data_IF_099983083877
#
_entry.id   IF_099983083877
#
_cell.length_a   1.000
_cell.length_b   1.000
_cell.length_c   1.000
_cell.angle_alpha   90.00
_cell.angle_beta   90.00
_cell.angle_gamma   90.00
#
_symmetry.space_group_name_H-M   'P 1'
#
loop_
_entity.id
_entity.type
_entity.pdbx_description
1 polymer ?
#
# COMPACT_ATOMS: atom_id res chain seq x y z
N UNK A 1 -1.99 7.52 -7.81
CA UNK A 1 -1.32 9.24 -6.79
C UNK A 1 0.35 9.02 -7.59
N UNK A 2 0.52 10.18 -7.81
CA UNK A 2 2.11 10.61 -9.04
C UNK A 2 2.99 11.17 -7.76
N UNK A 3 4.26 10.97 -8.03
CA UNK A 3 5.56 11.39 -7.14
C UNK A 3 5.71 12.71 -7.06
N UNK A 4 6.38 13.31 -6.21
CA UNK A 4 6.72 15.13 -6.17
C UNK A 4 7.30 14.71 -7.31
N UNK A 5 6.75 15.95 -8.46
CA UNK A 5 7.27 16.36 -9.49
C UNK A 5 7.13 16.17 -11.11
N UNK A 6 6.31 15.23 -10.44
CA UNK A 6 4.69 14.81 -12.16
C UNK A 6 4.15 15.88 -12.15
N UNK A 7 4.79 16.69 -13.32
CA UNK A 7 4.06 17.60 -13.98
C UNK A 7 2.83 17.18 -15.20
N UNK A 8 1.93 16.02 -14.95
CA UNK A 8 1.34 15.68 -15.95
C UNK A 8 -0.24 16.34 -15.60
N UNK A 9 -0.29 17.68 -14.97
CA UNK A 9 -1.65 17.69 -14.64
C UNK A 9 -2.34 18.37 -16.07
N UNK A 10 -1.57 19.41 -16.64
CA UNK A 10 -1.72 19.74 -17.98
C UNK A 10 -2.34 18.37 -19.26
N UNK A 11 -2.53 17.67 -18.99
CA UNK A 11 -3.17 16.32 -19.75
C UNK A 11 -3.90 15.45 -19.60
N UNK A 12 -4.43 15.99 -17.94
CA UNK A 12 -5.71 15.29 -17.31
C UNK A 12 -6.76 15.49 -18.74
N UNK A 13 -7.31 14.48 -18.62
CA UNK A 13 -9.46 14.54 -18.99
C UNK A 13 -10.19 15.41 -18.05
N UNK A 14 -10.73 16.00 -18.64
CA UNK A 14 -11.68 16.97 -17.96
C UNK A 14 -12.37 16.04 -16.93
N UNK A 15 -12.17 16.69 -15.64
CA UNK A 15 -12.99 15.90 -14.39
C UNK A 15 -11.72 14.79 -13.19
N UNK A 16 -10.53 14.66 -13.84
CA UNK A 16 -9.47 13.76 -13.23
C UNK A 16 -8.51 14.76 -12.78
N UNK A 17 -8.42 14.52 -11.09
CA UNK A 17 -7.12 15.58 -10.65
C UNK A 17 -6.01 14.06 -10.08
N UNK A 18 -5.01 14.63 -10.22
CA UNK A 18 -3.69 14.02 -9.75
C UNK A 18 -3.89 14.36 -8.01
N UNK A 19 -3.72 12.89 -7.44
CA UNK A 19 -3.41 13.11 -5.98
C UNK A 19 -2.21 13.03 -5.60
N UNK A 20 -1.52 14.11 -5.65
CA UNK A 20 -0.01 14.39 -5.26
C UNK A 20 -0.19 14.60 -3.71
N UNK A 21 1.20 13.80 -3.10
CA UNK A 21 1.07 14.19 -1.59
C UNK A 21 1.39 15.63 -1.30
N UNK A 22 0.68 16.79 -1.08
CA UNK A 22 1.51 18.15 -0.91
C UNK A 22 1.98 18.22 0.14
N UNK A 23 3.09 18.89 0.57
CA UNK A 23 3.80 19.66 1.09
C UNK A 23 3.76 20.96 1.22
N UNK A 24 3.42 21.70 1.91
CA UNK A 24 3.76 23.51 2.28
C UNK A 24 2.25 23.95 1.64
N UNK A 25 1.05 24.42 2.31
CA UNK A 25 -0.08 25.23 1.86
C UNK A 25 -0.95 24.89 1.63
N UNK A 26 -1.22 23.54 2.36
CA UNK A 26 -2.87 22.96 2.80
C UNK A 26 -3.62 23.53 3.70
N UNK A 27 -4.85 23.43 3.20
CA UNK A 27 -6.35 23.41 4.25
C UNK A 27 -6.02 22.11 5.36
N UNK A 28 -6.27 22.55 6.48
CA UNK A 28 -6.22 21.31 7.94
C UNK A 28 -6.80 19.67 7.88
N UNK A 29 -8.23 19.84 6.52
CA UNK A 29 -8.73 18.59 6.27
C UNK A 29 -8.23 18.20 4.76
N UNK A 30 -7.37 18.65 3.89
CA UNK A 30 -6.89 18.11 3.03
C UNK A 30 -5.46 17.15 3.13
N UNK A 31 -4.69 17.79 4.90
CA UNK A 31 -3.52 16.64 5.88
C UNK A 31 -4.39 15.56 6.13
N UNK A 32 -4.99 15.93 6.53
CA UNK A 32 -6.18 14.72 7.19
C UNK A 32 -6.62 13.58 5.97
N UNK A 33 -6.70 14.14 5.37
CA UNK A 33 -7.04 13.30 4.05
C UNK A 33 -5.80 12.43 3.65
N UNK A 34 -5.13 13.25 3.30
CA UNK A 34 -3.65 13.25 2.57
C UNK A 34 -3.12 11.83 3.84
N UNK A 35 -3.08 12.27 4.91
CA UNK A 35 -2.12 11.67 5.84
C UNK A 35 -3.00 10.00 6.47
N UNK A 36 -4.44 9.90 5.90
CA UNK A 36 -5.09 9.12 5.69
C UNK A 36 -4.09 7.96 4.57
N UNK A 37 -4.42 8.36 3.39
CA UNK A 37 -4.24 7.77 2.46
C UNK A 37 -2.66 7.33 2.30
N UNK A 38 -1.74 8.02 2.63
CA UNK A 38 -0.59 7.66 3.33
C UNK A 38 -0.50 6.65 4.59
N UNK A 39 -0.89 6.64 4.94
CA UNK A 39 -0.89 5.53 6.58
C UNK A 39 -1.96 4.12 5.79
N UNK A 40 -2.61 4.57 4.70
CA UNK A 40 -2.84 3.20 3.86
C UNK A 40 -1.59 2.47 3.26
N UNK A 41 -1.35 3.08 2.65
CA UNK A 41 0.08 2.91 1.28
C UNK A 41 1.35 2.68 2.29
N UNK A 42 1.56 2.88 3.14
CA UNK A 42 2.53 2.27 3.82
C UNK A 42 2.17 1.44 4.41
N UNK A 43 1.10 0.28 5.13
CA UNK A 43 0.68 -0.63 5.49
C UNK A 43 0.61 -1.65 4.41
N UNK A 44 0.35 -1.75 3.09
CA UNK A 44 -0.22 -2.27 1.85
C UNK A 44 1.72 -2.51 1.57
N UNK A 45 2.38 -1.19 1.48
CA UNK A 45 3.87 -1.51 1.52
C UNK A 45 4.71 -2.58 2.28
N UNK A 46 4.08 -2.28 3.76
CA UNK A 46 5.28 -3.21 4.39
C UNK A 46 4.80 -4.63 4.19
N UNK A 47 3.16 -4.64 3.69
CA UNK A 47 2.76 -6.32 3.76
C UNK A 47 2.85 -6.98 2.53
N UNK A 48 3.34 -6.12 1.51
CA UNK A 48 3.79 -6.67 0.39
C UNK A 48 5.78 -6.84 0.55
N UNK A 49 6.37 -6.02 1.38
CA UNK A 49 7.93 -6.52 1.34
C UNK A 49 7.92 -7.23 2.63
N UNK A 50 6.88 -7.54 3.57
CA UNK A 50 6.87 -9.06 4.05
C UNK A 50 7.12 -9.91 3.43
N UNK A 51 5.99 -9.93 2.77
CA UNK A 51 5.60 -10.84 1.75
C UNK A 51 6.96 -11.71 0.95
N UNK A 52 7.66 -10.39 0.27
CA UNK A 52 8.48 -11.03 -0.33
C UNK A 52 10.16 -11.02 -0.01
N UNK A 53 9.94 -10.50 1.60
CA UNK A 53 10.93 -11.43 2.61
C UNK A 53 10.65 -12.62 3.37
N UNK A 54 9.51 -13.10 3.31
CA UNK A 54 9.77 -14.09 4.13
C UNK A 54 10.00 -15.70 3.11
N UNK A 55 10.94 -15.82 3.60
CA UNK A 55 11.56 -16.83 3.35
C UNK A 55 10.81 -18.20 2.99
N UNK A 56 10.00 -18.38 4.34
CA UNK A 56 9.15 -19.26 4.31
C UNK A 56 8.61 -19.87 2.81
N UNK A 57 8.11 -19.10 2.01
CA UNK A 57 7.79 -19.07 0.73
C UNK A 57 8.58 -19.29 -0.43
N UNK A 58 9.67 -19.14 -0.51
CA UNK A 58 11.07 -19.55 -1.14
C UNK A 58 11.20 -20.63 -1.63
N UNK A 59 10.37 -21.95 -1.16
CA UNK A 59 10.61 -22.94 -1.48
C UNK A 59 9.13 -23.53 -2.45
N UNK A 60 9.48 -24.80 -2.98
CA UNK A 60 8.59 -25.69 -3.42
C UNK A 60 7.40 -25.86 -2.71
N UNK A 61 6.18 -25.40 -2.56
CA UNK A 61 5.34 -26.18 -1.71
C UNK A 61 4.32 -26.57 -2.13
N UNK A 62 4.14 -28.20 -1.61
CA UNK A 62 3.38 -29.19 -1.70
C UNK A 62 1.89 -28.88 -1.88
N UNK A 63 1.46 -29.46 -3.13
CA UNK A 63 -0.05 -28.91 -2.87
C UNK A 63 -0.99 -29.59 -1.76
N UNK A 64 -0.68 -30.71 -1.13
CA UNK A 64 -1.28 -31.12 -0.12
C UNK A 64 -0.93 -30.44 0.92
N UNK A 65 -0.31 -29.53 1.51
CA UNK A 65 0.21 -28.39 2.33
C UNK A 65 -0.57 -26.91 2.23
N UNK A 66 -0.90 -26.91 1.09
CA UNK A 66 -1.62 -25.33 0.56
C UNK A 66 -2.37 -25.06 1.13
N UNK A 67 -3.00 -25.95 2.86
CA UNK A 67 -4.39 -25.68 3.67
C UNK A 67 -3.20 -24.76 4.76
N UNK A 68 -1.92 -25.24 4.97
CA UNK A 68 -1.38 -24.65 6.08
C UNK A 68 -0.65 -23.48 5.76
N UNK A 69 -0.47 -22.89 4.45
CA UNK A 69 0.27 -21.54 3.58
C UNK A 69 -1.06 -20.93 4.09
N UNK A 70 -2.39 -21.08 3.62
CA UNK A 70 -3.21 -20.28 3.96
C UNK A 70 -3.35 -20.13 5.20
N UNK A 71 -3.44 -20.79 6.61
CA UNK A 71 -3.48 -20.32 7.79
C UNK A 71 -2.61 -19.46 8.03
N UNK A 72 -0.70 -19.99 7.84
CA UNK A 72 0.22 -18.91 7.77
C UNK A 72 -0.18 -17.49 6.89
N UNK A 73 -0.33 -17.00 5.57
CA UNK A 73 -1.24 -16.34 5.60
C UNK A 73 -1.58 -15.58 6.41
N UNK A 74 -3.23 -15.56 6.54
CA UNK A 74 -4.12 -15.58 7.30
C UNK A 74 -3.26 -15.31 8.67
N UNK A 75 -2.54 -15.47 9.41
CA UNK A 75 -2.05 -15.01 10.91
C UNK A 75 -1.19 -13.90 10.37
N UNK A 76 -0.64 -13.78 9.31
CA UNK A 76 0.48 -12.80 8.89
C UNK A 76 -0.31 -11.70 9.02
N UNK A 77 -1.40 -11.69 7.80
CA UNK A 77 -2.52 -10.61 7.56
C UNK A 77 -3.30 -10.08 8.75
N UNK A 78 -3.63 -10.60 9.89
CA UNK A 78 -3.92 -10.14 10.77
C UNK A 78 -2.97 -10.03 11.71
N UNK A 79 -1.85 -10.08 12.12
CA UNK A 79 -0.66 -10.06 13.25
C UNK A 79 -0.65 -8.52 13.27
N UNK A 80 -1.24 -7.73 12.42
CA UNK A 80 -0.42 -6.01 12.36
C UNK A 80 -1.64 -5.35 12.00
N UNK A 81 -2.77 -5.60 12.48
CA UNK A 81 -4.28 -4.66 12.30
C UNK A 81 -3.92 -4.15 13.60
N UNK A 82 -3.70 -2.57 14.20
CA UNK A 82 -4.17 -2.11 15.67
C UNK A 82 -5.75 -2.09 15.62
#
# INVERSE_FOLDING_TARGET
>A
MADKGFTIEDILPLGVSLNITPLLGMSDQDVISTQEIAGLRIHVERAINQVKNVKIFDGVVPLNQFGLVNQMWLCYAIWKIP
#
